data_IF_781441428325
#
_entry.id   IF_781441428325
#
_cell.length_a   1.000
_cell.length_b   1.000
_cell.length_c   1.000
_cell.angle_alpha   90.00
_cell.angle_beta   90.00
_cell.angle_gamma   90.00
#
_symmetry.space_group_name_H-M   'P 1'
#
loop_
_entity.id
_entity.type
_entity.pdbx_description
1 polymer ?
#
# COMPACT_ATOMS: atom_id res chain seq x y z
N UNK A 1 -11.59 -6.72 -20.66
CA UNK A 1 -12.81 -7.12 -20.14
C UNK A 1 -12.72 -8.59 -19.77
N UNK A 2 -12.48 -9.25 -20.63
CA UNK A 2 -12.39 -11.00 -20.68
C UNK A 2 -11.15 -11.53 -19.62
N UNK A 3 -9.88 -11.02 -19.37
CA UNK A 3 -9.02 -11.18 -18.33
C UNK A 3 -9.57 -10.76 -16.83
N UNK A 4 -10.49 -9.64 -16.43
CA UNK A 4 -11.18 -8.90 -15.62
C UNK A 4 -11.97 -10.08 -15.17
N UNK A 5 -12.73 -10.79 -16.38
CA UNK A 5 -14.05 -11.85 -16.04
C UNK A 5 -13.57 -13.42 -15.82
N UNK A 6 -11.99 -13.25 -15.93
CA UNK A 6 -11.44 -14.49 -15.80
C UNK A 6 -11.16 -14.59 -14.12
N UNK A 7 -10.19 -13.70 -13.63
CA UNK A 7 -9.88 -13.62 -12.19
C UNK A 7 -10.48 -13.05 -11.51
N UNK A 8 -11.69 -12.37 -11.36
CA UNK A 8 -12.53 -12.15 -10.66
C UNK A 8 -13.16 -13.23 -9.90
N UNK A 9 -13.35 -14.80 -10.31
CA UNK A 9 -13.67 -15.73 -10.35
C UNK A 9 -13.09 -16.55 -9.08
N UNK A 10 -13.39 -17.22 -7.83
CA UNK A 10 -13.01 -17.63 -7.28
C UNK A 10 -12.01 -18.80 -7.17
N UNK A 11 -12.19 -19.79 -8.05
CA UNK A 11 -11.30 -20.71 -8.36
C UNK A 11 -10.04 -19.97 -9.70
N UNK A 12 -10.04 -18.84 -9.75
CA UNK A 12 -9.08 -18.05 -11.06
C UNK A 12 -8.10 -17.21 -9.89
N UNK A 13 -8.30 -16.70 -8.62
CA UNK A 13 -7.71 -16.16 -7.86
C UNK A 13 -8.38 -15.12 -6.82
N UNK A 14 -9.75 -14.66 -7.62
CA UNK A 14 -10.45 -13.75 -6.73
C UNK A 14 -9.69 -12.40 -6.76
N UNK A 15 -9.26 -12.10 -7.62
CA UNK A 15 -8.83 -10.64 -7.30
C UNK A 15 -8.93 -9.97 -8.94
N UNK A 16 -8.85 -8.00 -8.15
CA UNK A 16 -8.96 -7.34 -9.16
C UNK A 16 -8.03 -6.31 -8.97
N UNK A 17 -7.38 -5.43 -9.73
CA UNK A 17 -6.60 -4.58 -10.12
C UNK A 17 -7.63 -3.58 -9.60
N UNK A 18 -6.97 -2.68 -8.49
CA UNK A 18 -7.96 -1.17 -8.29
C UNK A 18 -7.11 -0.11 -8.68
N UNK A 19 -6.00 -0.09 -8.88
CA UNK A 19 -4.56 0.81 -9.73
C UNK A 19 -3.61 -0.07 -10.08
N UNK A 20 -2.91 0.45 -11.03
CA UNK A 20 -1.48 -0.15 -11.48
C UNK A 20 -0.32 -0.69 -10.28
N UNK A 21 -1.13 0.15 -9.04
CA UNK A 21 -0.29 0.12 -7.90
C UNK A 21 -0.99 -0.82 -6.68
N UNK A 22 -1.73 -1.36 -7.09
CA UNK A 22 -3.17 -1.92 -6.18
C UNK A 22 -3.43 -3.11 -6.22
N UNK A 23 -3.44 -4.06 -6.03
CA UNK A 23 -4.19 -5.11 -6.20
C UNK A 23 -4.99 -5.83 -5.33
N UNK A 24 -6.66 -5.95 -5.10
CA UNK A 24 -7.52 -6.59 -4.49
C UNK A 24 -7.54 -7.91 -4.81
N UNK A 25 -7.83 -8.92 -3.67
CA UNK A 25 -8.01 -10.13 -3.58
C UNK A 25 -8.71 -10.64 -2.33
N UNK A 26 -8.93 -12.10 -2.66
CA UNK A 26 -9.55 -13.34 -1.77
C UNK A 26 -8.67 -13.77 -0.89
N UNK A 27 -8.82 -14.03 0.13
CA UNK A 27 -7.43 -14.70 0.92
C UNK A 27 -7.25 -15.97 0.52
N UNK A 28 -5.83 -16.50 0.24
CA UNK A 28 -5.92 -17.88 -0.25
C UNK A 28 -6.21 -19.21 1.11
N UNK A 29 -7.19 -19.70 0.71
CA UNK A 29 -7.03 -21.22 1.73
C UNK A 29 -6.29 -22.06 1.73
N UNK A 30 -5.65 -22.51 2.67
CA UNK A 30 -4.82 -24.00 2.87
C UNK A 30 -5.45 -24.59 4.07
N UNK A 31 -6.13 -26.23 3.61
CA UNK A 31 -6.74 -26.37 4.58
C UNK A 31 -5.60 -27.11 5.14
N UNK A 32 -4.86 -27.86 5.00
CA UNK A 32 -3.59 -28.72 5.72
C UNK A 32 -3.15 -27.69 6.81
N UNK A 33 -2.60 -26.39 5.70
CA UNK A 33 -2.29 -25.39 7.01
C UNK A 33 -3.42 -25.21 7.41
N UNK A 34 -4.16 -24.90 7.55
CA UNK A 34 -5.47 -23.88 8.68
C UNK A 34 -5.77 -25.25 9.26
N UNK A 35 -5.86 -26.87 9.42
CA UNK A 35 -6.16 -27.72 10.37
C UNK A 35 -4.75 -28.13 10.97
N UNK A 36 -3.83 -27.74 11.11
CA UNK A 36 -2.37 -28.00 11.54
C UNK A 36 -2.44 -26.88 12.53
N UNK A 37 -2.98 -25.50 12.19
CA UNK A 37 -2.60 -24.55 13.00
C UNK A 37 -3.35 -25.08 14.68
N UNK A 38 -4.43 -25.28 13.98
CA UNK A 38 -5.91 -25.18 14.75
C UNK A 38 -5.72 -26.54 16.42
N UNK A 39 -4.88 -27.53 15.42
CA UNK A 39 -4.89 -28.76 15.99
C UNK A 39 -3.32 -28.95 17.11
N UNK A 40 -2.34 -27.93 16.26
CA UNK A 40 -1.25 -28.13 16.88
C UNK A 40 0.04 -26.61 17.09
N UNK A 41 -1.04 -25.46 16.47
CA UNK A 41 -0.61 -24.14 16.64
C UNK A 41 0.79 -23.64 15.29
N UNK A 42 0.71 -22.43 15.56
CA UNK A 42 1.67 -21.92 14.61
C UNK A 42 2.90 -22.61 14.10
N UNK A 43 3.93 -22.99 14.78
CA UNK A 43 5.19 -23.27 14.71
C UNK A 43 5.46 -24.69 14.25
N UNK A 44 4.15 -25.41 14.28
CA UNK A 44 3.60 -27.14 13.66
C UNK A 44 3.07 -26.71 12.24
N UNK A 45 2.59 -25.54 12.30
CA UNK A 45 1.69 -25.68 10.98
C UNK A 45 2.74 -25.33 10.00
N UNK A 46 3.76 -24.10 10.35
CA UNK A 46 4.65 -23.38 9.70
C UNK A 46 5.64 -24.31 8.87
N UNK A 47 6.13 -25.89 9.68
CA UNK A 47 6.98 -26.66 9.93
C UNK A 47 6.55 -27.60 9.07
N UNK A 48 5.21 -27.33 8.63
CA UNK A 48 4.00 -28.70 8.07
C UNK A 48 4.46 -27.78 6.17
N UNK A 49 3.88 -26.95 6.75
CA UNK A 49 3.88 -25.55 5.54
C UNK A 49 5.42 -25.92 4.47
N UNK A 50 6.46 -26.25 5.13
CA UNK A 50 7.71 -25.89 4.83
C UNK A 50 7.84 -27.19 4.10
N UNK A 51 7.58 -28.48 4.48
CA UNK A 51 8.05 -29.58 3.88
C UNK A 51 6.92 -30.21 3.01
N UNK A 52 5.64 -29.60 3.10
CA UNK A 52 4.91 -29.83 2.01
C UNK A 52 4.71 -29.18 0.59
N UNK A 53 3.89 -29.59 -0.48
CA UNK A 53 4.30 -28.88 -1.48
C UNK A 53 3.27 -28.02 -1.28
N UNK A 54 3.33 -26.68 -1.67
CA UNK A 54 2.54 -25.73 -1.85
C UNK A 54 1.05 -25.83 -2.72
N UNK A 55 0.09 -25.65 -1.62
CA UNK A 55 -1.19 -25.73 -2.36
C UNK A 55 -1.35 -25.04 -3.52
N UNK A 56 -2.00 -26.09 -4.29
CA UNK A 56 -2.06 -25.32 -6.21
C UNK A 56 -2.73 -23.89 -6.07
N UNK A 57 -4.26 -23.46 -5.58
CA UNK A 57 -4.37 -21.98 -5.12
C UNK A 57 -3.49 -21.10 -4.88
N UNK A 58 -3.01 -21.70 -3.94
CA UNK A 58 -1.77 -20.72 -3.63
C UNK A 58 -0.69 -20.50 -4.49
N UNK A 59 -0.27 -21.53 -5.01
CA UNK A 59 1.10 -21.53 -6.35
C UNK A 59 0.89 -20.90 -7.37
N UNK A 60 -0.83 -21.10 -7.34
CA UNK A 60 -1.25 -19.79 -8.81
C UNK A 60 -0.82 -18.71 -8.67
N UNK A 61 -1.46 -18.18 -7.20
CA UNK A 61 -1.43 -16.47 -6.86
C UNK A 61 0.52 -16.01 -6.71
N UNK A 62 0.90 -16.93 -6.16
CA UNK A 62 2.55 -16.65 -6.24
C UNK A 62 3.37 -16.02 -7.52
N UNK A 63 2.58 -17.39 -8.47
CA UNK A 63 3.57 -17.05 -9.64
C UNK A 63 2.77 -15.80 -10.02
N UNK A 64 1.63 -15.94 -10.63
CA UNK A 64 0.72 -14.31 -11.09
C UNK A 64 1.34 -13.23 -10.15
N UNK A 65 1.60 -13.30 -9.02
CA UNK A 65 2.21 -12.16 -8.92
C UNK A 65 3.58 -11.48 -8.83
N UNK A 66 4.88 -12.60 -8.99
CA UNK A 66 5.47 -12.68 -9.46
C UNK A 66 5.91 -12.02 -10.95
N UNK A 67 4.93 -12.85 -11.96
CA UNK A 67 5.15 -11.93 -13.39
C UNK A 67 4.48 -10.55 -13.28
N UNK A 68 3.88 -10.03 -12.59
CA UNK A 68 3.14 -8.72 -12.63
C UNK A 68 4.10 -7.80 -11.01
N UNK A 69 5.43 -7.96 -11.23
CA UNK A 69 5.81 -7.26 -10.45
C UNK A 69 5.05 -6.94 -8.73
N UNK A 70 4.40 -7.61 -8.53
CA UNK A 70 3.65 -7.44 -6.80
C UNK A 70 4.83 -7.86 -5.85
N UNK A 71 5.59 -6.94 -4.67
CA UNK A 71 6.80 -6.58 -4.29
C UNK A 71 6.12 -6.73 -2.54
N UNK A 72 4.90 -6.35 -2.30
CA UNK A 72 3.90 -6.56 -0.84
C UNK A 72 2.72 -7.08 -1.22
N UNK A 73 2.92 -8.28 0.00
CA UNK A 73 1.53 -8.90 0.55
C UNK A 73 1.29 -8.28 1.69
N UNK A 74 -0.61 -7.44 1.87
CA UNK A 74 -0.77 -7.37 2.94
C UNK A 74 -1.97 -8.20 3.30
N UNK A 75 -1.98 -8.90 4.29
CA UNK A 75 -2.67 -9.50 5.13
C UNK A 75 -3.73 -8.67 6.31
N UNK A 76 -5.37 -9.17 6.39
CA UNK A 76 -5.59 -8.01 7.02
C UNK A 76 -6.97 -8.93 8.51
N UNK A 77 -6.78 -10.27 7.51
CA UNK A 77 -7.68 -11.16 8.27
C UNK A 77 -6.04 -12.69 9.15
N UNK A 78 -7.10 -13.20 9.78
CA UNK A 78 -6.23 -14.33 10.40
C UNK A 78 -5.49 -15.11 8.97
N UNK A 79 -4.49 -15.74 9.60
CA UNK A 79 -3.98 -16.71 8.95
C UNK A 79 -4.48 -18.16 8.48
N UNK A 80 -4.99 -17.98 6.90
CA UNK A 80 -5.80 -19.08 6.29
C UNK A 80 -4.50 -19.71 5.26
N UNK A 81 -3.00 -19.28 5.41
CA UNK A 81 -2.28 -20.10 4.45
C UNK A 81 -0.98 -19.16 5.27
N UNK A 82 -0.14 -20.02 4.65
CA UNK A 82 1.41 -19.63 5.28
C UNK A 82 1.96 -18.73 4.29
N UNK A 83 2.70 -17.45 5.23
CA UNK A 83 2.89 -16.57 4.86
C UNK A 83 4.09 -16.79 3.84
N UNK A 84 5.57 -17.51 4.37
CA UNK A 84 6.87 -17.57 3.92
C UNK A 84 6.80 -18.44 2.61
N UNK A 85 5.09 -19.03 1.92
CA UNK A 85 4.75 -19.42 0.72
C UNK A 85 5.22 -18.15 -0.75
N UNK A 86 4.91 -16.52 -0.11
CA UNK A 86 5.23 -15.54 -0.26
C UNK A 86 6.91 -14.88 -0.54
N UNK A 87 6.91 -15.03 1.06
CA UNK A 87 8.54 -14.57 1.37
C UNK A 87 9.85 -15.44 0.31
N UNK A 88 9.49 -16.75 0.20
CA UNK A 88 10.67 -17.41 -0.83
C UNK A 88 10.23 -17.06 -2.18
N UNK A 89 9.54 -16.71 -2.48
CA UNK A 89 9.15 -16.33 -3.96
C UNK A 89 9.88 -15.15 -3.96
N UNK A 90 10.41 -14.20 -2.76
CA UNK A 90 10.71 -12.92 -3.10
C UNK A 90 9.85 -11.60 -2.85
N UNK A 91 8.68 -12.20 -2.37
CA UNK A 91 7.39 -10.94 -1.93
C UNK A 91 7.47 -10.63 -0.56
N UNK A 92 8.01 -9.44 0.09
CA UNK A 92 7.23 -9.30 1.47
C UNK A 92 5.78 -9.39 1.53
N UNK A 93 5.48 -10.23 2.99
CA UNK A 93 4.77 -10.18 3.99
C UNK A 93 4.22 -9.40 5.02
N UNK A 94 3.43 -8.91 4.79
CA UNK A 94 2.82 -7.78 6.24
C UNK A 94 1.25 -8.59 6.74
N UNK A 95 1.47 -8.92 8.06
CA UNK A 95 0.23 -8.87 8.72
C UNK A 95 -0.19 -7.66 9.61
N UNK A 96 -1.32 -7.24 8.86
CA UNK A 96 -1.88 -5.96 9.50
C UNK A 96 -3.72 -6.05 10.01
N UNK A 97 -3.02 -7.01 10.97
CA UNK A 97 -4.95 -7.78 11.37
C UNK A 97 -5.16 -6.60 12.00
N UNK A 98 -6.88 -6.98 11.97
CA UNK A 98 -8.23 -5.99 12.39
C UNK A 98 -9.53 -6.84 12.28
N UNK A 99 -10.23 -6.94 13.34
CA UNK A 99 -11.26 -7.86 13.08
C UNK A 99 -12.14 -7.28 11.96
N UNK A 100 -13.02 -8.59 11.05
CA UNK A 100 -13.66 -8.53 10.35
C UNK A 100 -15.26 -7.66 10.79
N UNK A 101 -15.49 -6.91 9.43
CA UNK A 101 -16.77 -5.98 9.93
C UNK A 101 -16.42 -4.83 10.90
N UNK A 102 -15.42 -4.79 11.32
CA UNK A 102 -14.57 -3.55 12.40
C UNK A 102 -14.08 -2.66 11.20
N UNK A 103 -13.78 -1.42 11.84
CA UNK A 103 -12.79 -0.75 11.38
C UNK A 103 -11.39 -0.71 11.93
N UNK A 104 -10.24 -0.32 11.09
CA UNK A 104 -8.98 -0.16 11.22
C UNK A 104 -8.65 0.82 12.39
N UNK A 105 -7.50 0.74 13.67
CA UNK A 105 -7.73 2.09 14.48
C UNK A 105 -6.45 3.04 13.26
N UNK A 106 -6.19 3.84 14.14
CA UNK A 106 -5.28 5.27 12.87
C UNK A 106 -3.86 4.95 12.87
N UNK A 107 -3.31 3.94 13.77
CA UNK A 107 -2.18 3.39 13.82
C UNK A 107 -1.96 2.35 12.71
N UNK A 108 -3.11 1.11 12.78
CA UNK A 108 -3.19 0.56 11.65
C UNK A 108 -3.57 0.78 9.96
N UNK A 109 -3.88 2.08 9.87
CA UNK A 109 -3.93 3.04 8.55
C UNK A 109 -2.35 3.52 8.28
N UNK A 110 -1.89 4.32 9.04
CA UNK A 110 -1.04 5.05 9.26
C UNK A 110 0.47 4.12 8.92
N UNK A 111 0.44 3.10 9.56
CA UNK A 111 1.56 1.40 8.89
C UNK A 111 1.24 1.31 7.51
N UNK A 112 -0.06 0.93 7.30
CA UNK A 112 0.01 0.74 6.15
C UNK A 112 -0.01 1.74 4.66
N UNK A 113 -0.19 3.01 5.10
CA UNK A 113 -0.05 4.22 4.37
C UNK A 113 1.29 4.01 4.00
N UNK A 114 1.71 4.23 5.25
CA UNK A 114 3.83 4.07 5.06
C UNK A 114 4.06 3.29 3.94
N UNK A 115 3.90 1.62 4.77
CA UNK A 115 4.57 0.77 3.80
C UNK A 115 3.76 1.15 2.20
N UNK A 116 2.80 1.04 1.98
CA UNK A 116 2.48 1.09 0.93
C UNK A 116 2.71 2.29 -0.49
N UNK A 117 3.00 3.51 0.42
CA UNK A 117 4.37 4.56 -0.19
C UNK A 117 5.37 4.08 -0.38
N UNK A 118 6.37 3.92 0.61
CA UNK A 118 7.53 3.33 0.47
C UNK A 118 8.09 2.25 -0.79
N UNK A 119 6.38 1.04 -0.80
CA UNK A 119 6.60 0.08 -2.07
C UNK A 119 6.65 0.83 -2.72
N UNK A 120 5.48 1.68 -3.31
CA UNK A 120 5.38 2.32 -4.46
C UNK A 120 6.26 3.54 -5.14
N UNK A 121 7.14 3.83 -4.07
CA UNK A 121 7.92 4.83 -4.49
C UNK A 121 9.40 3.91 -5.24
N UNK A 122 9.48 2.63 -3.95
CA UNK A 122 10.50 2.10 -4.65
C UNK A 122 10.46 1.21 -6.09
N UNK A 123 9.48 1.42 -6.72
CA UNK A 123 8.44 0.52 -8.11
C UNK A 123 8.47 -0.23 -7.92
N UNK A 124 7.82 -0.81 -7.00
CA UNK A 124 6.79 -1.91 -6.64
C UNK A 124 5.32 -1.79 -6.82
N UNK A 125 4.78 -3.16 -6.36
CA UNK A 125 3.54 -3.38 -6.74
C UNK A 125 2.89 -3.88 -5.51
N UNK A 126 1.35 -3.73 -4.89
CA UNK A 126 1.27 -4.11 -3.38
C UNK A 126 -0.22 -4.66 -3.70
N UNK A 127 -0.27 -6.17 -3.13
CA UNK A 127 -1.37 -7.21 -3.07
C UNK A 127 -2.39 -6.72 -1.77
N UNK A 128 -3.27 -6.65 -1.55
CA UNK A 128 -4.30 -6.68 -0.38
C UNK A 128 -5.41 -7.64 -0.04
N UNK A 129 -5.38 -8.19 0.87
CA UNK A 129 -6.67 -9.37 1.26
C UNK A 129 -7.22 -9.04 2.70
N UNK A 130 -7.99 -9.10 3.24
CA UNK A 130 -8.48 -9.68 3.89
C UNK A 130 -9.65 -10.88 4.05
N UNK A 131 -10.72 -11.43 4.08
CA UNK A 131 -11.16 -12.86 4.03
C UNK A 131 -11.81 -12.51 2.50
N UNK A 132 -12.38 -11.50 2.08
CA UNK A 132 -13.18 -11.38 0.97
C UNK A 132 -12.36 -10.60 0.06
N UNK A 133 -11.29 -10.16 0.77
CA UNK A 133 -10.90 -8.81 -0.20
C UNK A 133 -11.71 -8.09 -0.58
N UNK A 134 -12.78 -7.65 0.39
CA UNK A 134 -14.05 -6.24 -0.39
C UNK A 134 -13.63 -5.39 1.31
N UNK A 135 -14.23 -5.81 2.41
CA UNK A 135 -14.40 -4.30 3.36
C UNK A 135 -13.17 -3.75 3.97
N UNK A 136 -12.62 -4.63 4.62
CA UNK A 136 -11.23 -4.33 5.30
C UNK A 136 -10.36 -4.37 4.19
N UNK A 137 -10.18 -4.57 2.88
CA UNK A 137 -9.52 -4.44 1.71
C UNK A 137 -9.58 -3.11 1.49
N UNK A 138 -10.94 -2.99 1.42
CA UNK A 138 -11.01 -1.60 0.83
C UNK A 138 -11.16 0.03 1.52
N UNK A 139 -11.02 -0.78 2.82
CA UNK A 139 -11.20 0.74 3.59
C UNK A 139 -9.30 0.99 3.51
N UNK A 140 -8.42 0.15 3.49
CA UNK A 140 -7.08 0.81 3.88
C UNK A 140 -6.64 1.29 2.29
N UNK A 141 -7.34 0.57 0.96
CA UNK A 141 -6.56 0.83 -0.15
C UNK A 141 -7.34 2.24 -0.33
N UNK A 142 -8.72 2.58 0.20
CA UNK A 142 -9.17 3.80 0.04
C UNK A 142 -8.40 4.73 0.98
N UNK A 143 -8.12 4.52 2.39
CA UNK A 143 -7.86 5.47 2.70
C UNK A 143 -6.50 6.01 2.58
N UNK A 144 -5.41 5.31 1.50
CA UNK A 144 -4.08 5.14 1.00
C UNK A 144 -4.83 6.46 -0.38
N UNK A 145 -5.70 6.23 -1.07
CA UNK A 145 -6.50 7.08 -2.22
C UNK A 145 -6.62 8.28 -1.92
N UNK A 146 -7.50 8.67 -0.60
CA UNK A 146 -7.38 9.93 -0.05
C UNK A 146 -6.58 10.68 0.46
N UNK A 147 -5.82 9.88 1.24
CA UNK A 147 -4.35 10.57 1.38
C UNK A 147 -3.24 10.91 0.50
N UNK A 148 -3.40 9.93 -0.72
CA UNK A 148 -2.34 10.64 -1.50
C UNK A 148 -3.01 11.62 -2.78
N UNK A 149 -3.71 11.15 -2.72
CA UNK A 149 -4.90 12.74 -4.38
C UNK A 149 -5.45 13.14 -3.44
N UNK A 150 -6.41 13.61 -2.18
CA UNK A 150 -6.96 14.43 -1.82
C UNK A 150 -8.34 13.73 -2.51
N UNK A 151 -8.87 13.14 -2.69
CA UNK A 151 -10.72 12.31 -3.12
C UNK A 151 -11.08 12.23 -2.28
N UNK A 152 -12.42 12.50 -2.26
CA UNK A 152 -13.19 12.06 -0.96
C UNK A 152 -13.87 10.72 -0.70
N UNK A 153 -14.32 10.31 0.23
CA UNK A 153 -15.05 9.15 0.51
C UNK A 153 -15.88 8.67 -0.68
N UNK A 154 -16.66 9.35 -1.05
CA UNK A 154 -17.75 9.20 -2.53
C UNK A 154 -16.95 8.75 -3.22
N UNK A 155 -16.25 9.32 -3.98
CA UNK A 155 -15.15 9.32 -5.39
C UNK A 155 -14.64 7.61 -5.36
N UNK A 156 -13.79 7.33 -3.92
CA UNK A 156 -12.98 6.55 -3.93
C UNK A 156 -13.66 5.61 -3.53
N UNK A 157 -15.00 5.36 -2.76
CA UNK A 157 -16.16 4.22 -2.80
C UNK A 157 -16.36 3.93 -4.18
N UNK A 158 -16.90 5.24 -4.67
CA UNK A 158 -17.39 4.67 -6.22
C UNK A 158 -16.36 4.25 -7.13
N UNK A 159 -15.33 4.38 -7.11
CA UNK A 159 -14.59 4.02 -8.13
C UNK A 159 -13.76 2.49 -7.38
N UNK A 160 -13.41 2.40 -6.60
CA UNK A 160 -13.29 0.87 -5.89
C UNK A 160 -14.53 0.05 -6.37
N UNK A 161 -15.65 0.52 -6.44
CA UNK A 161 -16.95 -0.40 -6.48
C UNK A 161 -16.62 -0.65 -8.04
N UNK A 162 -16.62 0.03 -9.00
CA UNK A 162 -16.15 -0.30 -10.52
C UNK A 162 -15.00 -1.31 -10.59
N UNK A 163 -14.19 -1.19 -10.14
CA UNK A 163 -12.86 -1.98 -10.08
C UNK A 163 -13.05 -3.33 -9.77
N UNK A 164 -13.79 -3.28 -8.10
CA UNK A 164 -13.93 -4.50 -7.87
C UNK A 164 -15.42 -4.68 -6.81
N UNK A 165 -16.17 -4.60 -7.30
CA UNK A 165 -17.86 -4.90 -7.17
C UNK A 165 -17.80 -5.79 -5.50
N UNK A 166 -18.49 -4.79 -4.64
CA UNK A 166 -18.55 -4.81 -3.38
C UNK A 166 -18.07 -4.49 -2.33
N UNK A 167 -16.91 -3.88 -2.88
CA UNK A 167 -16.02 -3.07 -1.75
C UNK A 167 -16.61 -2.16 -1.16
N UNK A 168 -16.05 -1.95 0.31
CA UNK A 168 -16.32 -1.05 1.19
C UNK A 168 -18.08 -1.01 1.58
N UNK A 169 -18.59 -1.77 1.94
CA UNK A 169 -19.59 -2.20 2.47
C UNK A 169 -20.45 -1.77 3.95
N UNK A 170 -21.11 -1.72 4.49
CA UNK A 170 -21.69 -1.28 6.03
C UNK A 170 -21.25 0.03 6.95
N UNK A 171 -20.53 -0.21 7.91
CA UNK A 171 -20.17 0.34 9.13
C UNK A 171 -18.95 1.04 8.20
N UNK A 172 -18.47 0.15 7.27
CA UNK A 172 -16.88 0.72 6.58
C UNK A 172 -16.92 1.92 5.97
N UNK A 173 -18.54 2.11 5.00
CA UNK A 173 -18.24 3.43 4.32
C UNK A 173 -18.33 4.56 4.88
N UNK A 174 -19.18 4.15 6.58
CA UNK A 174 -19.75 5.24 6.98
C UNK A 174 -18.03 6.12 7.49
N UNK A 175 -17.41 4.88 8.30
CA UNK A 175 -16.29 5.44 8.77
C UNK A 175 -15.46 5.84 7.88
N UNK A 176 -15.55 5.74 6.22
CA UNK A 176 -14.20 6.57 5.52
C UNK A 176 -15.08 8.03 5.55
N UNK A 177 -16.12 7.76 5.12
CA UNK A 177 -17.17 9.79 5.17
C UNK A 177 -16.69 10.19 6.69
N UNK A 178 -16.33 9.78 7.46
CA UNK A 178 -16.18 10.36 9.14
C UNK A 178 -14.49 11.11 8.97
N UNK A 179 -13.84 9.86 8.47
CA UNK A 179 -12.63 9.83 8.59
C UNK A 179 -11.61 10.56 7.25
N UNK A 180 -12.36 10.63 6.37
CA UNK A 180 -11.71 11.59 4.71
C UNK A 180 -10.86 12.93 5.46
N UNK A 181 -11.33 13.82 6.06
CA UNK A 181 -10.80 14.51 6.00
C UNK A 181 -9.50 15.02 7.27
N UNK A 182 -9.15 14.01 7.97
CA UNK A 182 -8.75 13.82 8.49
C UNK A 182 -7.18 13.11 7.64
N UNK A 183 -7.73 12.01 6.66
CA UNK A 183 -6.93 11.47 5.71
C UNK A 183 -6.52 12.52 4.98
N UNK A 184 -7.02 13.11 4.44
CA UNK A 184 -6.61 14.76 3.67
C UNK A 184 -5.32 15.51 4.40
N UNK A 185 -6.02 16.02 5.51
CA UNK A 185 -4.67 16.68 6.16
C UNK A 185 -3.28 15.85 6.22
N UNK A 186 -3.73 14.54 6.73
CA UNK A 186 -2.85 13.98 7.15
C UNK A 186 -1.30 13.74 5.90
N UNK A 187 -2.39 13.41 4.24
CA UNK A 187 -1.65 13.79 3.18
C UNK A 187 -1.00 15.34 3.19
N UNK A 188 -1.61 16.37 3.25
CA UNK A 188 -0.85 17.98 3.45
C UNK A 188 0.00 17.75 4.06
N UNK A 189 0.07 16.97 5.17
CA UNK A 189 1.33 17.31 6.30
C UNK A 189 2.76 16.85 5.86
N UNK A 190 2.27 15.26 5.39
CA UNK A 190 3.64 14.54 5.05
C UNK A 190 4.14 15.16 3.44
N UNK A 191 3.36 15.42 3.05
CA UNK A 191 4.12 16.92 1.74
C UNK A 191 4.46 17.40 2.00
N UNK A 192 3.76 18.15 2.76
CA UNK A 192 5.13 19.46 3.58
C UNK A 192 6.08 19.11 3.90
N UNK A 193 6.49 17.83 4.89
CA UNK A 193 7.37 17.54 5.63
C UNK A 193 8.23 16.92 4.80
N UNK A 194 8.10 16.24 3.57
CA UNK A 194 8.77 15.96 2.69
C UNK A 194 9.59 17.24 1.72
N UNK A 195 9.25 18.12 1.42
CA UNK A 195 9.09 18.89 0.92
C UNK A 195 10.25 19.86 1.75
N UNK A 196 9.85 20.06 3.12
CA UNK A 196 10.77 20.81 3.94
C UNK A 196 12.29 19.82 3.66
N UNK A 197 12.18 18.68 3.96
CA UNK A 197 13.34 17.68 4.11
C UNK A 197 14.12 18.04 2.84
N UNK A 198 13.56 17.77 2.05
CA UNK A 198 14.26 18.22 0.57
C UNK A 198 15.06 19.72 0.21
N UNK A 199 14.45 20.77 1.06
CA UNK A 199 14.85 22.17 0.76
C UNK A 199 16.11 22.05 1.65
N UNK A 200 16.50 21.52 2.99
CA UNK A 200 16.92 21.05 4.17
C UNK A 200 18.19 20.10 3.63
N UNK A 201 18.07 19.24 2.97
CA UNK A 201 18.91 18.77 2.13
C UNK A 201 19.61 18.69 1.15
N UNK A 202 19.18 19.85 0.51
CA UNK A 202 20.08 20.38 -0.82
C UNK A 202 21.05 21.17 -0.85
N UNK A 203 22.24 21.07 -1.11
CA UNK A 203 23.26 21.56 -1.03
C UNK A 203 23.16 23.10 -1.38
N UNK A 204 23.56 24.17 -0.61
CA UNK A 204 23.63 25.70 -1.08
C UNK A 204 24.32 25.86 -1.97
N UNK A 205 23.26 26.84 -2.84
CA UNK A 205 23.34 27.07 -4.12
C UNK A 205 24.88 27.86 -3.92
N UNK A 206 25.81 27.74 -4.92
CA UNK A 206 27.00 28.38 -4.91
C UNK A 206 26.69 29.52 -5.00
N UNK A 207 27.40 31.02 -3.52
CA UNK A 207 26.99 32.42 -3.38
C UNK A 207 27.24 32.79 -4.67
N UNK A 208 27.51 32.90 -5.81
CA UNK A 208 27.90 34.10 -6.91
C UNK A 208 28.28 35.61 -5.94
N UNK A 209 29.66 35.38 -5.78
CA UNK A 209 30.43 36.72 -5.16
C UNK A 209 29.39 37.57 -5.91
N UNK A 210 29.22 38.92 -4.85
CA UNK A 210 28.23 40.27 -5.35
C UNK A 210 29.48 40.99 -6.25
N UNK A 211 28.80 41.47 -7.66
CA UNK A 211 29.52 42.32 -7.79
C UNK A 211 30.44 43.63 -7.15
N UNK A 212 31.89 43.64 -6.86
CA UNK A 212 32.77 44.71 -6.42
C UNK A 212 32.13 45.77 -7.36
N UNK A 213 31.65 46.94 -6.82
CA UNK A 213 31.73 48.20 -7.71
C UNK A 213 33.09 48.49 -7.43
N UNK A 214 34.23 49.27 -8.28
CA UNK A 214 35.32 49.55 -7.74
C UNK A 214 34.83 51.19 -8.42
N UNK A 215 34.69 51.63 -7.32
CA UNK A 215 34.27 53.58 -8.02
C UNK A 215 35.67 54.16 -8.07
N UNK A 216 36.07 54.43 -9.02
CA UNK A 216 37.26 55.15 -9.42
C UNK A 216 37.40 56.44 -8.75
N UNK A 217 38.35 56.80 -7.77
CA UNK A 217 39.31 58.58 -7.48
C UNK A 217 39.48 58.85 -8.80
N UNK A 218 38.47 59.61 -9.27
CA UNK A 218 39.55 60.56 -9.77
C UNK A 218 40.18 61.41 -9.04
N UNK A 219 41.79 61.84 -9.14
CA UNK A 219 42.51 62.95 -8.38
C UNK A 219 42.64 64.26 -9.61
N UNK A 220 42.08 65.47 -8.97
CA UNK A 220 41.97 66.75 -9.30
C UNK A 220 43.43 66.85 -9.80
N UNK A 221 42.92 66.96 -11.11
CA UNK A 221 44.28 67.56 -11.95
C UNK A 221 44.03 68.96 -11.34
N UNK A 222 45.51 69.75 -10.86
CA UNK A 222 46.15 70.93 -10.26
C UNK A 222 46.49 71.70 -11.34
N UNK A 223 45.90 73.00 -12.09
CA UNK A 223 46.49 73.61 -13.29
C UNK A 223 47.57 74.66 -12.54
N UNK A 224 48.30 74.19 -13.22
CA UNK A 224 49.77 75.70 -13.56
C UNK A 224 49.80 76.51 -14.51
#
# INVERSE_FOLDING_TARGET
>A
LESYEYYEQVHNGDWNWITPHFLAFASPKDRAYMSTLASQGPHAAACMAKRMPMNPALRKTVEYFQDHKITLVVRLNNALYYSGAFEQAGIEHKDMYFDDGSNPSDEIIRAFIREADRTIKAGGVIAVHCKAGLGRTGVLIGAYLIWRYGFSASEVIGYMRLMRPGCVVGPQQHFMYENTAKWIQWGAEDRLRAELARELSAPAAPQTPAPVSYTHLTLPTSDL
#
